data_IF_486001388861
#
_entry.id   IF_486001388861
#
_cell.length_a   1.000
_cell.length_b   1.000
_cell.length_c   1.000
_cell.angle_alpha   90.00
_cell.angle_beta   90.00
_cell.angle_gamma   90.00
#
_symmetry.space_group_name_H-M   'P 1'
#
loop_
_entity.id
_entity.type
_entity.pdbx_description
1 polymer ?
#
# COMPACT_ATOMS: atom_id res chain seq x y z
N UNK A 1 41.75 -41.81 6.62
CA UNK A 1 42.37 -40.00 7.56
C UNK A 1 42.00 -38.88 6.26
N UNK A 2 42.54 -38.95 5.10
CA UNK A 2 42.57 -37.83 4.14
C UNK A 2 41.26 -37.49 3.35
N UNK A 3 40.30 -38.47 3.38
CA UNK A 3 39.02 -37.82 3.14
C UNK A 3 38.01 -37.59 4.11
N UNK A 4 37.90 -37.82 5.28
CA UNK A 4 37.22 -36.68 6.45
C UNK A 4 37.69 -35.62 6.76
N UNK A 5 38.80 -34.99 6.45
CA UNK A 5 39.61 -34.11 6.51
C UNK A 5 39.02 -33.40 5.08
N UNK A 6 38.97 -33.46 4.22
CA UNK A 6 38.58 -33.02 3.10
C UNK A 6 37.02 -32.54 3.03
N UNK A 7 36.26 -33.48 3.96
CA UNK A 7 34.69 -33.57 3.78
C UNK A 7 34.73 -32.32 5.15
N UNK A 8 35.25 -32.30 6.39
CA UNK A 8 34.87 -31.53 7.19
C UNK A 8 35.30 -29.79 6.48
N UNK A 9 36.72 -29.67 5.94
CA UNK A 9 37.03 -28.97 5.23
C UNK A 9 35.87 -28.31 4.17
N UNK A 10 35.53 -29.32 3.19
CA UNK A 10 34.00 -28.99 2.44
C UNK A 10 32.73 -28.87 3.22
N UNK A 11 32.92 -29.29 3.82
CA UNK A 11 31.44 -28.39 5.05
C UNK A 11 31.77 -26.92 5.79
N UNK A 12 32.76 -26.83 5.94
CA UNK A 12 33.23 -25.55 6.38
C UNK A 12 33.11 -24.91 5.53
N UNK A 13 33.53 -24.94 4.31
CA UNK A 13 33.68 -24.24 2.97
C UNK A 13 32.10 -23.62 2.88
N UNK A 14 31.22 -25.16 2.65
CA UNK A 14 29.52 -24.51 2.07
C UNK A 14 29.19 -23.78 3.12
N UNK A 15 29.20 -23.91 5.02
CA UNK A 15 28.33 -23.02 5.46
C UNK A 15 29.36 -21.47 5.71
N UNK A 16 30.68 -21.31 4.93
CA UNK A 16 30.98 -20.15 4.47
C UNK A 16 30.50 -19.26 3.82
N UNK A 17 30.02 -19.97 2.56
CA UNK A 17 29.24 -19.37 1.37
C UNK A 17 28.18 -19.10 2.04
N UNK A 18 27.82 -18.21 3.45
CA UNK A 18 26.46 -16.80 3.35
C UNK A 18 26.80 -16.46 2.45
N UNK A 19 25.68 -16.01 1.44
CA UNK A 19 25.95 -15.58 0.32
C UNK A 19 25.90 -14.26 0.73
N UNK A 20 26.89 -13.51 0.62
CA UNK A 20 26.76 -11.90 1.08
C UNK A 20 26.27 -11.38 -0.21
N UNK A 21 24.85 -10.94 -0.57
CA UNK A 21 24.57 -9.83 -1.21
C UNK A 21 24.85 -8.56 -1.32
N UNK A 22 25.97 -8.38 -2.52
CA UNK A 22 25.93 -6.94 -2.41
C UNK A 22 25.13 -5.74 -2.78
N UNK A 23 24.33 -5.30 -1.72
CA UNK A 23 23.45 -4.39 -1.37
C UNK A 23 23.84 -2.46 -1.76
N UNK A 24 23.31 -1.81 -2.95
CA UNK A 24 23.46 -0.79 -2.67
C UNK A 24 22.73 -0.32 -1.41
N UNK A 25 22.97 0.33 -0.65
CA UNK A 25 22.71 1.11 0.80
C UNK A 25 22.53 2.37 1.25
N UNK A 26 21.62 2.95 2.09
CA UNK A 26 21.52 4.12 2.52
C UNK A 26 21.60 5.25 1.37
N UNK A 27 20.71 5.25 0.17
CA UNK A 27 20.75 6.21 -0.67
C UNK A 27 19.12 6.67 -1.12
N UNK A 28 19.16 7.93 -0.19
CA UNK A 28 18.33 8.79 -0.29
C UNK A 28 18.04 9.53 -1.30
N UNK A 29 16.95 9.78 -2.04
CA UNK A 29 17.15 10.37 -3.53
C UNK A 29 15.29 11.44 -2.93
N UNK A 30 15.48 12.30 -3.49
CA UNK A 30 14.61 13.20 -3.44
C UNK A 30 14.16 14.08 -4.55
N UNK A 31 13.37 13.90 -5.27
CA UNK A 31 13.20 14.35 -6.71
C UNK A 31 11.95 15.37 -6.58
N UNK A 32 11.84 16.43 -7.69
CA UNK A 32 10.70 16.80 -7.63
C UNK A 32 10.22 16.29 -9.33
N UNK A 33 9.09 16.31 -9.69
CA UNK A 33 8.73 15.35 -10.28
C UNK A 33 8.92 15.88 -12.06
N UNK A 34 9.61 17.06 -12.06
CA UNK A 34 9.89 17.69 -13.36
C UNK A 34 11.39 17.24 -13.62
N UNK A 35 11.83 16.09 -13.04
CA UNK A 35 13.34 16.06 -13.35
C UNK A 35 13.62 14.08 -13.49
N UNK A 36 14.05 13.99 -14.37
CA UNK A 36 14.75 12.50 -15.13
C UNK A 36 15.57 11.82 -13.44
N UNK A 37 14.64 10.85 -13.35
CA UNK A 37 15.55 9.70 -12.72
C UNK A 37 16.33 9.55 -12.48
N UNK A 38 17.65 10.05 -12.08
CA UNK A 38 18.75 8.93 -11.90
C UNK A 38 19.60 8.55 -11.20
N UNK A 39 19.84 7.43 -10.96
CA UNK A 39 20.79 7.09 -9.29
C UNK A 39 22.15 7.49 -8.95
N UNK A 40 22.20 8.52 -8.56
CA UNK A 40 23.38 9.15 -8.13
C UNK A 40 24.66 8.48 -7.89
N UNK A 41 25.83 8.52 -8.71
CA UNK A 41 27.29 7.56 -8.27
C UNK A 41 27.45 7.53 -7.07
N UNK A 42 27.24 8.79 -6.42
CA UNK A 42 27.68 8.36 -4.73
C UNK A 42 26.96 7.40 -3.93
N UNK A 43 25.58 7.03 -4.38
CA UNK A 43 25.09 5.63 -3.30
C UNK A 43 25.94 4.04 -3.72
N UNK A 44 26.79 3.97 -4.38
CA UNK A 44 27.45 2.93 -4.83
C UNK A 44 28.27 2.34 -3.18
N UNK A 45 27.82 1.39 -2.44
CA UNK A 45 28.21 1.04 -1.39
C UNK A 45 27.66 -0.30 -1.17
N UNK A 46 29.08 -1.58 -0.91
CA UNK A 46 28.83 -2.50 -1.07
C UNK A 46 28.29 -3.25 0.67
N UNK A 47 27.84 -3.59 1.35
CA UNK A 47 27.11 -4.07 1.79
C UNK A 47 27.33 -5.86 1.59
N UNK A 48 27.04 -6.82 2.92
CA UNK A 48 26.71 -7.78 3.40
C UNK A 48 25.73 -8.21 3.44
N UNK A 49 24.60 -8.49 2.63
CA UNK A 49 23.04 -8.24 2.88
C UNK A 49 22.31 -9.60 2.89
N UNK A 50 21.47 -10.34 3.37
CA UNK A 50 20.46 -11.72 2.63
C UNK A 50 19.44 -11.17 1.73
N UNK A 51 18.94 -10.10 1.84
CA UNK A 51 18.02 -9.33 0.49
C UNK A 51 18.55 -7.70 0.02
N UNK A 52 18.28 -7.27 -1.08
CA UNK A 52 18.74 -6.01 -1.22
C UNK A 52 16.97 -5.74 -1.40
N UNK A 53 16.69 -4.44 -0.88
CA UNK A 53 15.40 -4.13 -0.95
C UNK A 53 15.20 -2.09 -1.31
N UNK A 54 14.05 -1.83 -2.67
CA UNK A 54 13.92 -0.52 -2.56
C UNK A 54 12.31 0.07 -1.91
N UNK A 55 12.53 1.13 -1.81
CA UNK A 55 10.87 1.84 -1.43
C UNK A 55 11.15 3.14 -2.48
N UNK A 56 9.91 2.91 -3.07
CA UNK A 56 9.72 4.01 -3.35
C UNK A 56 8.42 4.87 -2.94
N UNK A 57 8.36 6.53 -2.53
CA UNK A 57 7.65 6.96 -1.78
C UNK A 57 7.11 7.99 -2.29
N UNK A 58 6.10 8.47 -3.14
CA UNK A 58 5.76 9.85 -3.62
C UNK A 58 4.48 9.96 -2.35
N UNK A 59 4.95 11.55 -2.47
CA UNK A 59 4.28 12.56 -1.18
C UNK A 59 3.73 13.66 -1.98
N UNK A 60 2.88 14.11 -1.78
CA UNK A 60 1.47 15.38 -2.43
C UNK A 60 1.08 15.92 -0.59
N UNK A 61 1.64 17.88 -1.20
CA UNK A 61 0.62 18.06 0.07
C UNK A 61 0.27 19.64 -1.15
N UNK A 62 -0.22 20.45 -0.54
CA UNK A 62 -0.52 22.20 -1.30
C UNK A 62 0.95 22.15 -1.05
N UNK A 63 1.86 22.14 -0.37
CA UNK A 63 2.45 23.06 0.35
C UNK A 63 4.00 22.51 -0.49
N UNK A 64 4.19 21.44 -0.71
CA UNK A 64 5.34 20.40 -1.25
C UNK A 64 4.70 19.22 -1.91
N UNK A 65 5.12 18.72 -3.23
CA UNK A 65 5.33 18.00 -3.59
C UNK A 65 6.69 17.28 -4.17
N UNK A 66 6.88 16.02 -3.83
CA UNK A 66 8.23 14.92 -3.72
C UNK A 66 8.17 13.79 -3.57
N UNK A 67 9.27 13.00 -4.69
CA UNK A 67 9.28 12.08 -4.97
C UNK A 67 10.54 11.75 -4.26
N UNK A 68 10.44 10.47 -3.36
CA UNK A 68 11.68 9.86 -2.65
C UNK A 68 11.73 8.56 -2.70
N UNK A 69 13.10 8.24 -2.97
CA UNK A 69 13.58 6.39 -2.77
C UNK A 69 14.60 6.30 -1.88
N UNK A 70 14.62 5.15 -1.72
CA UNK A 70 15.48 4.83 -0.39
C UNK A 70 15.70 3.18 -0.81
N UNK A 71 17.51 3.10 -0.87
CA UNK A 71 17.41 1.81 -0.68
C UNK A 71 18.13 1.45 0.12
N UNK A 72 17.22 -0.19 0.57
CA UNK A 72 17.24 -0.42 2.31
C UNK A 72 17.73 -2.15 1.99
N UNK A 73 18.45 -2.42 3.31
CA UNK A 73 18.50 -3.86 3.27
C UNK A 73 17.37 -3.74 4.33
N UNK A 74 16.83 -5.42 3.59
CA UNK A 74 15.88 -6.00 3.93
C UNK A 74 15.34 -7.25 4.57
N UNK A 75 15.02 -7.57 5.62
CA UNK A 75 14.96 -9.30 6.03
C UNK A 75 13.37 -9.41 6.15
N UNK A 76 12.61 -9.56 4.99
CA UNK A 76 11.42 -9.92 4.40
C UNK A 76 11.67 -10.56 3.03
N UNK A 77 10.75 -11.60 2.95
CA UNK A 77 11.13 -12.16 1.68
C UNK A 77 10.76 -11.79 0.35
N UNK A 78 11.15 -12.21 -0.37
CA UNK A 78 10.57 -11.53 -2.29
C UNK A 78 9.60 -11.25 -2.21
N UNK A 79 8.82 -10.18 -2.58
CA UNK A 79 7.60 -9.38 -3.06
C UNK A 79 7.71 -7.70 -3.18
N UNK A 80 6.36 -7.21 -3.75
CA UNK A 80 6.62 -6.01 -3.60
C UNK A 80 4.88 -5.73 -2.72
N UNK A 81 5.32 -4.51 -1.80
CA UNK A 81 4.12 -4.23 -0.68
C UNK A 81 3.90 -3.03 -1.50
N UNK A 82 2.53 -2.61 -1.62
CA UNK A 82 1.85 -1.48 -2.26
C UNK A 82 1.06 -0.76 -0.82
N UNK A 83 1.42 0.54 -0.69
CA UNK A 83 0.14 1.53 -0.08
C UNK A 83 -0.16 2.84 -0.67
N UNK A 84 -1.04 3.00 -0.07
CA UNK A 84 -1.43 4.31 -0.70
C UNK A 84 -2.59 4.91 0.70
N UNK A 85 -2.22 6.29 0.81
CA UNK A 85 -3.22 6.99 1.30
C UNK A 85 -3.71 8.71 1.15
N UNK A 86 -5.09 8.86 1.36
CA UNK A 86 -5.67 10.41 1.30
C UNK A 86 -5.53 10.42 2.40
N UNK A 87 -5.44 11.98 2.66
CA UNK A 87 -5.17 12.42 4.84
C UNK A 87 -6.04 13.88 4.11
N UNK A 88 -6.75 14.07 4.98
CA UNK A 88 -7.81 15.67 5.02
C UNK A 88 -7.40 16.03 6.42
N UNK A 89 -7.21 17.08 7.16
CA UNK A 89 -6.55 17.67 7.62
C UNK A 89 -7.77 18.85 8.69
N UNK A 90 -8.02 18.63 9.64
CA UNK A 90 -8.97 19.76 10.28
C UNK A 90 -8.11 21.13 9.60
N UNK A 91 -9.13 21.83 9.24
CA UNK A 91 -8.28 23.24 8.07
C UNK A 91 -8.28 23.02 6.68
N UNK A 92 -8.81 21.82 6.44
CA UNK A 92 -8.69 22.07 4.73
C UNK A 92 -7.83 21.60 3.77
N UNK A 93 -6.56 21.47 4.58
CA UNK A 93 -5.64 20.59 4.25
C UNK A 93 -5.67 19.23 3.71
N UNK A 94 -4.91 19.01 2.45
CA UNK A 94 -5.24 17.76 2.25
C UNK A 94 -3.45 16.98 1.96
N UNK A 95 -3.37 15.57 1.85
CA UNK A 95 -1.83 14.99 1.66
C UNK A 95 -2.20 13.81 0.60
N UNK A 96 -1.69 13.28 0.28
CA UNK A 96 -1.87 12.05 -0.38
C UNK A 96 -0.46 11.24 -0.52
N UNK A 97 0.04 10.07 -0.28
CA UNK A 97 1.18 9.24 0.35
C UNK A 97 0.25 8.04 -0.59
N UNK A 98 1.64 7.90 -1.32
CA UNK A 98 1.53 6.47 -2.46
C UNK A 98 3.41 5.50 -1.93
N UNK A 99 3.48 4.09 -1.99
CA UNK A 99 4.49 3.61 -1.43
C UNK A 99 4.36 2.55 -1.97
N UNK A 100 5.54 2.14 -2.29
CA UNK A 100 6.22 0.83 -3.20
C UNK A 100 7.80 0.14 -2.52
N UNK A 101 7.42 -0.75 -1.57
CA UNK A 101 8.37 -1.21 -1.14
C UNK A 101 8.55 -2.61 -2.30
N UNK A 102 10.14 -3.26 -2.60
CA UNK A 102 9.81 -3.79 -3.52
C UNK A 102 11.27 -4.97 -2.99
N UNK A 103 11.18 -5.79 -2.42
CA UNK A 103 12.77 -6.59 -1.77
C UNK A 103 13.38 -7.97 -2.91
N UNK A 104 14.45 -7.88 -2.93
CA UNK A 104 15.47 -8.59 -4.22
C UNK A 104 16.05 -9.74 -3.21
N UNK A 105 15.72 -10.80 -3.63
CA UNK A 105 16.62 -12.36 -2.91
C UNK A 105 17.97 -12.53 -3.42
N UNK A 106 18.57 -12.05 -4.95
CA UNK A 106 19.54 -12.81 -5.18
C UNK A 106 20.83 -11.58 -5.86
N UNK A 107 20.05 -10.40 -5.89
CA UNK A 107 21.11 -8.88 -6.72
C UNK A 107 20.94 -7.91 -6.41
N UNK A 108 21.35 -6.77 -6.74
CA UNK A 108 21.07 -5.51 -6.57
C UNK A 108 20.50 -4.85 -7.47
N UNK A 109 20.61 -5.71 -8.83
CA UNK A 109 20.48 -5.16 -10.47
C UNK A 109 18.65 -5.47 -10.26
N UNK A 110 17.95 -6.33 -9.91
CA UNK A 110 17.07 -5.92 -9.30
C UNK A 110 16.17 -4.94 -8.78
N UNK A 111 16.82 -4.88 -7.73
CA UNK A 111 16.30 -3.29 -7.03
C UNK A 111 16.09 -2.17 -8.01
N UNK A 112 17.55 -1.65 -8.39
CA UNK A 112 17.62 -0.79 -9.88
C UNK A 112 17.21 -0.71 -10.54
N UNK A 113 16.75 -1.65 -11.42
CA UNK A 113 16.04 -2.07 -12.60
C UNK A 113 14.46 -2.15 -12.41
N UNK A 114 13.69 -2.41 -11.07
CA UNK A 114 12.67 -2.42 -10.33
C UNK A 114 12.35 -0.82 -10.42
N UNK A 115 12.96 0.21 -9.96
CA UNK A 115 13.46 1.44 -9.87
C UNK A 115 13.09 2.31 -11.08
N UNK A 116 14.02 1.72 -11.74
CA UNK A 116 14.10 2.53 -13.44
C UNK A 116 12.85 2.23 -14.31
N UNK A 117 12.28 0.99 -14.26
CA UNK A 117 10.99 0.32 -14.97
C UNK A 117 10.14 0.82 -14.18
N UNK A 118 9.63 1.09 -12.68
CA UNK A 118 8.45 1.65 -12.05
C UNK A 118 8.33 2.94 -11.53
N UNK A 119 9.53 3.63 -11.87
CA UNK A 119 9.42 5.14 -11.76
C UNK A 119 8.80 6.08 -12.38
N UNK A 120 9.15 5.37 -14.01
CA UNK A 120 8.19 6.23 -15.04
C UNK A 120 6.82 5.99 -15.38
N UNK A 121 6.28 4.59 -14.65
CA UNK A 121 5.33 4.40 -14.54
C UNK A 121 4.16 4.70 -13.16
N UNK A 122 5.41 5.44 -12.31
CA UNK A 122 4.13 5.37 -10.78
C UNK A 122 4.24 7.36 -11.58
N UNK A 123 5.27 7.69 -12.20
CA UNK A 123 5.38 9.09 -12.00
C UNK A 123 4.24 8.80 -13.32
N UNK A 124 4.25 8.69 -14.47
CA UNK A 124 2.46 8.64 -15.08
C UNK A 124 1.18 8.16 -14.39
N UNK A 125 1.03 7.40 -13.63
CA UNK A 125 0.16 7.25 -12.24
C UNK A 125 0.16 8.58 -11.56
N UNK A 126 0.78 8.97 -11.05
CA UNK A 126 1.05 10.55 -10.38
C UNK A 126 0.75 11.77 -11.56
N UNK A 127 0.68 11.57 -12.68
CA UNK A 127 -0.12 12.73 -13.85
C UNK A 127 -1.57 12.83 -13.50
N UNK A 128 -1.77 12.58 -12.51
CA UNK A 128 -3.67 13.06 -12.57
C UNK A 128 -3.58 14.18 -11.75
N UNK A 129 -5.05 14.73 -12.11
CA UNK A 129 -5.54 15.89 -11.14
C UNK A 129 -5.35 15.72 -9.38
N UNK A 130 -4.77 15.67 -8.63
CA UNK A 130 -5.16 15.30 -6.98
C UNK A 130 -5.86 15.82 -6.61
N UNK A 131 -6.18 17.53 -6.90
CA UNK A 131 -6.86 18.80 -6.50
C UNK A 131 -8.66 17.91 -6.97
N UNK A 132 -8.65 17.26 -7.94
CA UNK A 132 -10.25 16.53 -8.07
C UNK A 132 -10.38 15.39 -7.54
N UNK A 133 -9.05 14.26 -7.17
CA UNK A 133 -9.35 13.36 -6.47
C UNK A 133 -10.26 14.08 -5.15
N UNK A 134 -9.06 15.00 -4.43
CA UNK A 134 -9.64 15.28 -3.12
C UNK A 134 -10.70 16.13 -3.30
N UNK A 135 -11.27 16.57 -4.24
CA UNK A 135 -12.46 17.39 -4.00
C UNK A 135 -13.75 16.30 -4.67
N UNK A 136 -13.43 15.47 -5.03
CA UNK A 136 -14.70 13.99 -5.03
C UNK A 136 -14.90 13.31 -3.89
N UNK A 137 -13.26 12.76 -3.18
CA UNK A 137 -13.50 12.60 -1.67
C UNK A 137 -13.99 13.06 -0.43
N UNK A 138 -13.29 14.65 -0.49
CA UNK A 138 -13.74 15.47 0.54
C UNK A 138 -14.97 15.56 1.11
N UNK A 139 -16.23 15.78 0.26
CA UNK A 139 -17.60 15.73 0.75
C UNK A 139 -18.19 14.48 1.43
N UNK A 140 -17.24 13.45 0.96
CA UNK A 140 -17.94 11.76 1.61
C UNK A 140 -17.08 11.31 2.86
N UNK A 141 -15.98 12.40 2.96
CA UNK A 141 -15.07 11.95 4.10
C UNK A 141 -14.99 12.78 5.34
N UNK A 142 -15.62 14.18 4.69
CA UNK A 142 -15.92 15.29 5.96
C UNK A 142 -17.60 16.00 5.62
N UNK A 143 -17.42 16.44 6.73
CA UNK A 143 -18.71 17.60 6.65
C UNK A 143 -17.95 19.00 6.24
N UNK A 144 -17.89 19.88 5.86
CA UNK A 144 -17.75 21.32 5.72
C UNK A 144 -18.38 22.05 7.04
N UNK A 145 -19.11 21.63 7.75
CA UNK A 145 -19.65 21.95 9.15
C UNK A 145 -18.50 21.65 10.33
N UNK A 146 -18.62 22.75 10.89
CA UNK A 146 -17.45 22.67 11.92
C UNK A 146 -17.80 21.54 12.61
N UNK A 147 -16.88 20.70 13.47
CA UNK A 147 -16.72 20.04 14.09
C UNK A 147 -17.52 19.94 15.52
N UNK A 148 -17.76 21.24 15.73
CA UNK A 148 -18.75 21.58 16.86
C UNK A 148 -20.23 21.78 17.08
N UNK A 149 -20.98 20.74 15.67
CA UNK A 149 -22.25 21.27 15.57
C UNK A 149 -22.82 19.79 14.42
N UNK A 150 -22.20 18.57 14.36
CA UNK A 150 -22.82 17.62 13.97
C UNK A 150 -23.19 16.38 14.71
N UNK A 151 -24.18 15.86 14.65
CA UNK A 151 -24.29 15.04 15.61
C UNK A 151 -23.71 13.53 14.24
N UNK A 152 -23.17 12.68 15.01
CA UNK A 152 -22.64 11.55 14.03
C UNK A 152 -22.85 10.46 14.08
N UNK A 153 -23.84 9.76 13.60
CA UNK A 153 -23.96 8.19 13.40
C UNK A 153 -23.16 7.49 12.78
N UNK A 154 -23.15 6.25 13.03
CA UNK A 154 -22.13 5.24 12.21
C UNK A 154 -22.52 3.82 12.70
N UNK A 155 -22.18 3.06 11.61
CA UNK A 155 -22.73 1.39 11.27
C UNK A 155 -21.53 0.77 12.77
N UNK A 156 -22.72 0.11 13.61
CA UNK A 156 -21.01 -1.00 14.27
C UNK A 156 -20.96 -2.21 13.37
N UNK A 157 -20.11 -3.23 14.21
CA UNK A 157 -19.78 -3.95 13.58
C UNK A 157 -20.82 -5.37 13.14
N UNK A 158 -21.95 -5.05 13.97
CA UNK A 158 -23.47 -5.71 13.25
C UNK A 158 -24.37 -5.04 12.47
N UNK A 159 -23.52 -4.18 11.87
CA UNK A 159 -24.74 -3.13 10.81
C UNK A 159 -26.01 -2.47 11.62
N UNK A 160 -25.32 -1.90 12.78
CA UNK A 160 -26.35 -1.26 13.07
C UNK A 160 -26.17 -0.01 13.29
N UNK A 161 -26.78 0.91 13.04
CA UNK A 161 -27.04 2.30 13.48
C UNK A 161 -26.86 2.82 14.83
N UNK A 162 -25.72 3.56 15.65
CA UNK A 162 -25.37 3.86 16.16
C UNK A 162 -24.45 5.28 16.87
N UNK A 163 -25.37 6.12 17.50
CA UNK A 163 -24.42 7.22 17.64
C UNK A 163 -23.26 7.25 18.39
N UNK A 164 -22.71 8.34 17.36
CA UNK A 164 -20.66 8.19 17.25
C UNK A 164 -20.32 9.38 17.70
N UNK A 165 -20.97 11.06 17.32
CA UNK A 165 -20.37 12.31 17.45
C UNK A 165 -21.69 12.57 17.84
N UNK A 166 -21.25 13.78 19.35
CA UNK A 166 -22.74 14.52 19.69
C UNK A 166 -21.92 15.67 20.03
N UNK A 167 -22.20 16.95 20.06
CA UNK A 167 -21.54 18.60 20.01
C UNK A 167 -20.40 18.31 21.59
N UNK A 168 -21.00 17.61 22.65
CA UNK A 168 -20.05 17.34 23.67
C UNK A 168 -19.40 16.22 23.72
N UNK A 169 -19.25 15.33 22.85
CA UNK A 169 -18.28 14.10 22.98
C UNK A 169 -17.96 13.68 21.17
N UNK A 170 -17.26 14.80 20.58
CA UNK A 170 -16.80 14.29 19.12
C UNK A 170 -16.65 12.58 18.55
N UNK A 171 -17.00 12.49 17.76
CA UNK A 171 -16.58 10.96 17.47
C UNK A 171 -16.39 10.60 15.91
N UNK A 172 -15.59 9.66 15.36
CA UNK A 172 -15.04 9.50 13.70
C UNK A 172 -15.91 8.28 13.88
N UNK A 173 -16.42 7.75 12.28
CA UNK A 173 -17.00 6.66 11.82
C UNK A 173 -15.67 5.72 11.30
N UNK A 174 -15.44 4.58 11.34
CA UNK A 174 -14.18 4.25 11.07
C UNK A 174 -14.96 2.53 10.23
N UNK A 175 -14.25 2.27 8.64
CA UNK A 175 -14.98 0.98 7.99
C UNK A 175 -13.34 0.91 7.94
N UNK A 176 -13.00 -0.90 8.10
CA UNK A 176 -11.57 -1.65 7.62
C UNK A 176 -12.13 -2.71 6.91
N UNK A 177 -12.14 -2.87 5.80
CA UNK A 177 -12.09 -4.17 5.04
C UNK A 177 -11.11 -5.28 4.72
N UNK A 178 -11.10 -6.49 4.87
CA UNK A 178 -10.17 -6.91 4.27
C UNK A 178 -10.69 -6.89 2.92
N UNK A 179 -10.05 -7.35 1.72
CA UNK A 179 -9.92 -7.14 0.54
C UNK A 179 -9.57 -8.64 -0.30
N UNK A 180 -8.89 -9.36 0.43
CA UNK A 180 -8.52 -10.78 0.11
C UNK A 180 -8.75 -11.96 1.36
N UNK A 181 -9.43 -12.98 1.00
CA UNK A 181 -10.14 -14.45 1.61
C UNK A 181 -11.38 -13.65 1.73
N UNK A 182 -12.37 -13.73 3.22
CA UNK A 182 -13.50 -13.66 3.44
C UNK A 182 -13.54 -11.98 3.34
N UNK A 183 -14.56 -11.71 2.62
CA UNK A 183 -14.10 -9.94 2.79
C UNK A 183 -14.71 -9.11 3.94
N UNK A 184 -14.53 -9.13 5.10
CA UNK A 184 -14.88 -8.90 5.90
C UNK A 184 -14.91 -7.60 6.03
N UNK A 185 -15.82 -6.60 6.81
CA UNK A 185 -15.80 -5.44 6.95
C UNK A 185 -15.77 -4.96 8.81
N UNK A 186 -14.88 -4.23 9.29
CA UNK A 186 -15.18 -4.32 10.61
C UNK A 186 -15.86 -2.71 10.48
N UNK A 187 -15.96 -2.34 11.38
CA UNK A 187 -17.11 -0.57 11.67
C UNK A 187 -16.94 -0.65 13.06
N UNK A 188 -16.84 1.10 13.20
CA UNK A 188 -16.72 1.14 14.58
C UNK A 188 -16.55 2.30 14.91
N UNK A 189 -17.01 3.13 15.89
CA UNK A 189 -16.82 4.49 16.16
C UNK A 189 -15.66 4.68 17.02
N UNK A 190 -14.94 5.68 16.86
CA UNK A 190 -13.80 6.14 17.66
C UNK A 190 -13.89 7.64 18.15
N UNK A 191 -13.64 7.44 19.54
CA UNK A 191 -13.60 8.43 20.31
C UNK A 191 -12.74 9.11 20.48
N UNK A 192 -11.50 8.30 20.63
CA UNK A 192 -10.18 8.59 21.28
C UNK A 192 -9.13 9.58 20.38
N UNK A 193 -9.57 9.13 18.82
CA UNK A 193 -9.01 10.36 17.19
C UNK A 193 -9.94 11.07 17.42
N UNK A 194 -10.85 11.75 18.01
CA UNK A 194 -11.72 12.55 17.07
C UNK A 194 -11.50 13.93 16.53
N UNK A 195 -9.90 14.21 17.21
CA UNK A 195 -8.96 15.34 16.35
C UNK A 195 -8.45 14.56 14.96
N UNK A 196 -8.15 13.35 14.55
CA UNK A 196 -7.70 12.19 14.08
C UNK A 196 -8.36 12.94 12.60
N UNK A 197 -7.02 12.27 12.04
CA UNK A 197 -7.01 13.12 10.04
C UNK A 197 -8.54 11.79 9.46
N UNK A 198 -8.87 12.66 8.91
CA UNK A 198 -9.99 11.63 7.86
C UNK A 198 -9.40 11.31 6.89
N UNK A 199 -9.64 10.42 6.73
CA UNK A 199 -8.32 9.39 5.44
C UNK A 199 -8.75 7.68 4.33
N UNK A 200 -8.65 8.25 3.55
CA UNK A 200 -8.84 6.66 3.13
C UNK A 200 -7.32 6.05 3.32
N UNK A 201 -7.10 4.63 3.25
CA UNK A 201 -6.06 3.54 3.38
C UNK A 201 -6.28 2.92 2.84
N UNK A 202 -5.47 2.30 1.75
CA UNK A 202 -5.12 0.69 0.94
C UNK A 202 -3.56 0.97 0.93
N UNK A 203 -3.96 -0.99 1.50
CA UNK A 203 -2.60 -1.87 1.85
C UNK A 203 -2.55 -2.98 1.22
N UNK A 204 -1.80 -3.00 0.46
CA UNK A 204 -1.41 -4.30 -0.54
C UNK A 204 -0.27 -5.28 -0.31
N UNK A 205 0.02 -6.24 -0.08
CA UNK A 205 0.64 -7.04 -0.25
C UNK A 205 0.60 -8.47 -0.68
N UNK A 206 -0.41 -8.62 -1.77
CA UNK A 206 -1.00 -9.83 -2.48
C UNK A 206 -1.41 -11.00 -1.79
N UNK A 207 -0.84 -11.03 -0.64
CA UNK A 207 -1.53 -12.14 0.06
C UNK A 207 -2.43 -11.62 1.34
N UNK A 208 -2.54 -10.44 1.65
CA UNK A 208 -3.48 -9.64 2.30
C UNK A 208 -3.23 -8.28 1.84
N UNK A 209 -4.88 -7.68 1.73
CA UNK A 209 -4.95 -6.07 1.80
C UNK A 209 -6.19 -5.93 2.19
N UNK A 210 -6.04 -4.70 2.30
CA UNK A 210 -7.14 -4.02 3.42
C UNK A 210 -7.62 -2.14 2.85
N UNK A 211 -8.56 -2.42 2.84
CA UNK A 211 -8.76 -1.09 2.31
C UNK A 211 -9.82 -0.18 3.79
N UNK A 212 -8.93 1.20 4.31
CA UNK A 212 -10.03 1.63 5.38
C UNK A 212 -10.42 2.83 5.04
N UNK A 213 -11.44 3.41 6.12
CA UNK A 213 -11.85 4.88 6.00
C UNK A 213 -12.19 5.11 7.32
N UNK A 214 -11.64 6.60 7.71
CA UNK A 214 -11.79 7.04 8.64
C UNK A 214 -12.57 8.63 8.10
N UNK A 215 -13.72 8.72 8.79
CA UNK A 215 -14.77 9.94 8.71
C UNK A 215 -15.41 10.91 9.62
N UNK A 216 -15.94 12.22 9.26
CA UNK A 216 -16.86 12.65 10.34
C UNK A 216 -17.86 12.81 10.13
N UNK A 217 -18.56 12.24 9.01
CA UNK A 217 -19.84 12.31 8.32
C UNK A 217 -20.80 11.22 8.54
N UNK A 218 -22.02 11.59 8.70
CA UNK A 218 -23.24 10.55 9.65
C UNK A 218 -22.93 9.28 8.02
N UNK A 219 -23.08 8.01 8.84
CA UNK A 219 -23.13 7.31 8.20
C UNK A 219 -22.02 6.77 6.49
N UNK A 220 -20.48 7.17 7.27
CA UNK A 220 -19.57 7.25 5.77
C UNK A 220 -19.02 6.30 5.79
N UNK A 221 -18.91 5.49 6.98
CA UNK A 221 -18.31 4.00 7.25
C UNK A 221 -19.53 2.79 6.67
N UNK A 222 -20.29 3.56 6.16
CA UNK A 222 -21.18 2.59 5.88
C UNK A 222 -21.37 1.85 3.67
N UNK A 223 -21.72 0.64 3.27
CA UNK A 223 -21.24 0.43 2.25
C UNK A 223 -21.28 0.76 0.81
N UNK A 224 -22.16 1.72 0.74
CA UNK A 224 -22.53 2.72 -0.13
C UNK A 224 -21.45 3.95 -0.50
N UNK A 225 -20.77 4.40 0.92
CA UNK A 225 -19.71 5.25 0.82
C UNK A 225 -18.46 4.70 0.49
N UNK A 226 -17.78 2.79 0.98
CA UNK A 226 -16.98 2.67 0.72
C UNK A 226 -16.81 1.98 -1.24
N UNK A 227 -17.88 1.63 -1.39
CA UNK A 227 -18.13 1.55 -2.94
C UNK A 227 -17.86 2.54 -3.83
N UNK A 228 -17.99 3.78 -3.05
CA UNK A 228 -17.98 4.85 -3.95
C UNK A 228 -16.55 5.62 -3.84
N UNK A 229 -15.73 5.26 -2.50
CA UNK A 229 -14.42 5.53 -2.53
C UNK A 229 -13.67 5.31 -3.55
N UNK A 230 -14.21 3.42 -3.68
CA UNK A 230 -13.43 2.32 -4.33
C UNK A 230 -13.50 2.68 -5.98
N UNK A 231 -14.55 3.50 -6.21
CA UNK A 231 -14.36 3.84 -7.61
C UNK A 231 -13.92 5.06 -7.82
N UNK A 232 -13.78 6.65 -6.78
CA UNK A 232 -12.95 7.04 -7.28
C UNK A 232 -11.21 7.17 -7.29
N UNK A 233 -11.09 5.94 -6.49
CA UNK A 233 -9.70 5.52 -6.68
C UNK A 233 -9.66 4.76 -7.55
N UNK A 234 -10.37 3.77 -8.03
CA UNK A 234 -9.79 3.62 -9.76
C UNK A 234 -9.81 4.39 -10.65
N UNK A 235 -10.60 5.52 -10.68
CA UNK A 235 -11.23 5.95 -11.62
C UNK A 235 -9.86 7.37 -11.77
N UNK A 236 -9.39 7.46 -10.93
CA UNK A 236 -7.68 8.20 -11.13
C UNK A 236 -6.74 7.29 -10.87
N UNK A 237 -6.65 6.08 -10.93
CA UNK A 237 -5.77 4.85 -11.10
C UNK A 237 -4.91 5.18 -10.16
N UNK A 238 -5.43 5.19 -8.53
CA UNK A 238 -5.09 4.67 -7.52
C UNK A 238 -4.86 3.40 -7.26
N UNK A 239 -5.78 2.86 -7.48
CA UNK A 239 -5.91 1.23 -7.40
C UNK A 239 -6.03 0.93 -8.76
N UNK A 240 -5.53 -0.74 -9.29
CA UNK A 240 -5.65 -0.82 -10.49
C UNK A 240 -7.10 -1.85 -10.73
N UNK A 241 -8.06 -1.75 -9.53
CA UNK A 241 -9.37 -2.65 -9.60
C UNK A 241 -10.08 -2.26 -8.81
N UNK A 242 -11.12 -2.23 -9.34
CA UNK A 242 -12.69 -1.38 -8.76
C UNK A 242 -12.77 -2.04 -7.38
N UNK A 243 -12.40 -3.36 -6.91
CA UNK A 243 -12.50 -3.62 -5.59
C UNK A 243 -11.81 -3.21 -4.24
N UNK A 244 -10.66 -2.48 -5.04
CA UNK A 244 -9.38 -1.59 -4.24
C UNK A 244 -8.16 -1.95 -4.23
N UNK A 245 -7.77 -2.74 -5.25
CA UNK A 245 -6.59 -3.59 -4.82
C UNK A 245 -6.00 -2.54 -5.72
N UNK A 246 -4.11 -2.40 -5.10
CA UNK A 246 -2.73 -1.88 -5.96
C UNK A 246 -2.18 -2.65 -6.61
N UNK A 247 -2.40 -3.59 -6.38
CA UNK A 247 -1.50 -4.73 -6.59
C UNK A 247 -2.70 -5.77 -8.03
N UNK A 248 -2.06 -6.13 -9.71
CA UNK A 248 -2.89 -6.72 -10.52
C UNK A 248 -1.99 -8.48 -9.87
N UNK A 249 -1.90 -8.56 -9.13
CA UNK A 249 -1.88 -10.08 -8.56
C UNK A 249 -2.88 -10.69 -9.49
N UNK A 250 -2.35 -11.46 -10.57
CA UNK A 250 -3.26 -12.28 -11.59
C UNK A 250 -3.81 -13.09 -10.59
N UNK A 251 -5.59 -12.62 -10.00
CA UNK A 251 -6.13 -13.64 -9.67
C UNK A 251 -6.68 -14.98 -10.67
N UNK A 252 -5.66 -15.25 -11.27
CA UNK A 252 -6.11 -16.92 -12.10
C UNK A 252 -6.06 -17.60 -11.00
N UNK A 253 -7.23 -17.25 -9.71
CA UNK A 253 -7.97 -18.63 -9.73
C UNK A 253 -8.67 -19.56 -10.18
N UNK A 254 -8.06 -19.83 -11.36
CA UNK A 254 -8.74 -20.95 -12.29
C UNK A 254 -8.28 -22.12 -11.13
N UNK A 255 -9.31 -22.74 -10.31
CA UNK A 255 -9.32 -23.51 -9.04
C UNK A 255 -8.78 -24.36 -10.26
N UNK A 256 -7.13 -25.34 -9.25
CA UNK A 256 -6.45 -26.50 -9.98
C UNK A 256 -7.50 -27.56 -10.33
N UNK A 257 -8.43 -27.43 -9.42
CA UNK A 257 -10.10 -28.73 -9.70
C UNK A 257 -10.78 -28.38 -11.14
N UNK A 258 -10.99 -27.06 -11.51
CA UNK A 258 -11.34 -26.94 -12.77
C UNK A 258 -10.70 -27.04 -13.84
N UNK A 259 -9.15 -27.08 -13.74
CA UNK A 259 -8.21 -27.83 -15.05
C UNK A 259 -8.07 -29.16 -14.72
N UNK A 260 -8.11 -29.39 -13.36
CA UNK A 260 -8.33 -31.08 -13.35
C UNK A 260 -9.71 -31.56 -14.07
N UNK A 261 -10.99 -31.16 -14.07
CA UNK A 261 -12.07 -31.71 -14.49
C UNK A 261 -12.16 -31.59 -15.74
N UNK A 262 -11.94 -30.43 -16.23
CA UNK A 262 -11.90 -30.42 -17.91
C UNK A 262 -11.11 -31.48 -18.39
N UNK A 263 -9.91 -31.70 -17.74
CA UNK A 263 -8.51 -32.62 -18.49
C UNK A 263 -9.10 -33.87 -18.03
N UNK A 264 -9.91 -34.56 -17.02
CA UNK A 264 -10.67 -35.52 -16.99
C UNK A 264 -11.76 -35.87 -17.94
N UNK A 265 -12.43 -34.29 -18.19
CA UNK A 265 -13.71 -35.31 -19.03
C UNK A 265 -13.08 -34.68 -20.81
N UNK A 266 -11.83 -34.43 -21.34
CA UNK A 266 -11.45 -34.48 -22.10
C UNK A 266 -10.62 -35.73 -22.29
N UNK A 267 -10.64 -36.59 -21.48
CA UNK A 267 -10.08 -37.58 -21.29
C UNK A 267 -11.11 -38.74 -21.36
N UNK A 268 -12.13 -38.49 -21.14
CA UNK A 268 -12.86 -39.45 -21.02
C UNK A 268 -14.28 -39.71 -22.13
N UNK A 269 -14.12 -38.96 -23.26
CA UNK A 269 -14.63 -38.53 -24.49
C UNK A 269 -13.89 -38.86 -25.30
#
# INVERSE_FOLDING_TARGET
MSLLRNFIIFLIYINSLSYALQCTTDCYFQSNLSTTFEIPKSCNQIISAKNCGIRISFSYSPYYSGLSFNFQHSNYSSGAFYSSSVELSDGGSFSFYYSIDHTCNHKDDCAIEFANNNIRNILRRLDFNHADLIRELSPLLSTNVSIETSDVACFDSNERVRQCGIVTKPGLCQAAQQLTGRQKTNRTCNYESYRGEKSVSIYDFGSFASFSITCNRSLCNGPVTQQVIKEIMFKYNITKTIDGRLNNGLRLSLSSTFLLSIIVFLLYV
#
